data_IF_653140569086
#
_entry.id   IF_653140569086
#
_cell.length_a   1.000
_cell.length_b   1.000
_cell.length_c   1.000
_cell.angle_alpha   90.00
_cell.angle_beta   90.00
_cell.angle_gamma   90.00
#
_symmetry.space_group_name_H-M   'P 1'
#
loop_
_entity.id
_entity.type
_entity.pdbx_description
1 polymer ?
#
# COMPACT_ATOMS: atom_id res chain seq x y z
N UNK A 1 30.40 -6.51 26.40
CA UNK A 1 29.18 -7.14 26.05
C UNK A 1 29.50 -7.73 24.78
N UNK A 2 29.15 -9.56 24.19
CA UNK A 2 28.95 -9.91 22.62
C UNK A 2 27.98 -9.19 22.52
N UNK A 3 28.45 -8.62 21.50
CA UNK A 3 27.29 -7.74 20.68
C UNK A 3 26.52 -8.89 19.57
N UNK A 4 25.04 -8.87 19.92
CA UNK A 4 24.15 -9.70 19.08
C UNK A 4 24.04 -8.93 17.80
N UNK A 5 24.32 -10.07 16.84
CA UNK A 5 24.32 -10.27 15.01
C UNK A 5 23.42 -9.61 14.79
N UNK A 6 22.95 -9.01 13.63
CA UNK A 6 21.65 -8.48 13.00
C UNK A 6 21.04 -9.60 12.22
N UNK A 7 21.84 -10.82 12.03
CA UNK A 7 20.94 -11.79 11.27
C UNK A 7 20.86 -12.39 12.34
N UNK A 8 20.79 -13.03 13.79
CA UNK A 8 19.78 -13.23 14.73
C UNK A 8 19.06 -12.64 15.52
N UNK A 9 19.12 -11.54 15.11
CA UNK A 9 18.04 -10.19 15.95
C UNK A 9 16.81 -10.61 14.81
N UNK A 10 17.45 -10.56 13.70
CA UNK A 10 16.12 -11.20 12.29
C UNK A 10 15.39 -12.46 13.03
N UNK A 11 16.29 -13.38 13.29
CA UNK A 11 16.11 -14.74 13.44
C UNK A 11 14.73 -14.70 14.68
N UNK A 12 15.00 -14.16 15.72
CA UNK A 12 14.42 -13.70 17.00
C UNK A 12 12.69 -13.86 16.08
N UNK A 13 13.38 -12.32 15.63
CA UNK A 13 11.64 -11.39 15.58
C UNK A 13 11.32 -12.18 14.60
N UNK A 14 11.42 -13.27 13.56
CA UNK A 14 10.69 -13.82 12.46
C UNK A 14 9.79 -14.99 13.69
N UNK A 15 10.52 -15.46 14.30
CA UNK A 15 9.77 -16.36 15.63
C UNK A 15 8.85 -15.49 15.99
N UNK A 16 9.23 -14.20 16.59
CA UNK A 16 7.86 -13.60 17.00
C UNK A 16 7.00 -12.99 16.07
N UNK A 17 6.97 -12.74 15.35
CA UNK A 17 6.11 -12.58 14.10
C UNK A 17 4.99 -13.84 13.49
N UNK A 18 5.79 -14.46 13.55
CA UNK A 18 5.46 -16.26 13.60
C UNK A 18 4.58 -17.07 14.88
N UNK A 19 4.95 -16.20 15.92
CA UNK A 19 4.34 -16.60 17.37
C UNK A 19 2.95 -16.65 17.43
N UNK A 20 2.47 -16.84 18.70
CA UNK A 20 1.15 -16.85 19.04
C UNK A 20 0.63 -15.18 19.15
N UNK A 21 1.68 -14.42 19.88
CA UNK A 21 1.06 -12.91 20.17
C UNK A 21 2.33 -12.27 19.66
N UNK A 22 2.49 -11.67 18.47
CA UNK A 22 3.21 -11.19 17.63
C UNK A 22 2.88 -9.39 18.52
N UNK A 23 1.97 -8.80 19.24
CA UNK A 23 1.25 -8.07 19.60
C UNK A 23 2.24 -8.14 20.91
N UNK A 24 1.92 -8.48 21.82
CA UNK A 24 3.13 -8.73 23.09
C UNK A 24 4.56 -8.69 22.59
N UNK A 25 5.04 -9.33 21.70
CA UNK A 25 6.51 -9.18 21.52
C UNK A 25 7.26 -8.01 21.07
N UNK A 26 6.27 -7.30 19.97
CA UNK A 26 6.31 -5.43 19.99
C UNK A 26 6.36 -4.73 20.88
N UNK A 27 5.06 -4.65 21.86
CA UNK A 27 4.90 -3.94 22.80
C UNK A 27 6.19 -4.18 23.78
N UNK A 28 6.53 -5.27 24.50
CA UNK A 28 8.15 -5.92 25.26
C UNK A 28 8.79 -4.95 24.81
N UNK A 29 8.85 -4.93 23.19
CA UNK A 29 10.33 -4.84 22.41
C UNK A 29 10.44 -3.10 22.75
N UNK A 30 9.17 -1.84 23.17
CA UNK A 30 9.16 -0.59 22.92
C UNK A 30 8.92 -0.60 24.14
N UNK A 31 8.55 -1.27 25.40
CA UNK A 31 8.71 -0.90 26.31
C UNK A 31 10.27 -0.79 27.27
N UNK A 32 10.83 -2.42 26.93
CA UNK A 32 12.04 -1.99 27.22
C UNK A 32 13.26 -1.14 26.24
N UNK A 33 12.46 -0.31 25.89
CA UNK A 33 13.00 0.59 25.08
C UNK A 33 14.43 -0.03 23.89
N UNK A 34 14.24 -1.17 23.47
CA UNK A 34 14.70 -2.01 22.79
C UNK A 34 14.16 -1.48 20.98
N UNK A 35 13.16 -0.94 20.95
CA UNK A 35 12.83 -0.30 19.31
C UNK A 35 13.94 0.13 18.34
N UNK A 36 14.46 1.48 18.84
CA UNK A 36 15.44 1.68 17.93
C UNK A 36 16.64 0.86 17.65
N UNK A 37 16.91 0.17 18.81
CA UNK A 37 18.35 -0.51 19.00
C UNK A 37 17.70 -1.93 17.74
N UNK A 38 16.61 -2.44 17.63
CA UNK A 38 16.01 -3.43 16.79
C UNK A 38 15.74 -2.83 15.37
N UNK A 39 15.25 -1.69 15.71
CA UNK A 39 14.54 -1.44 14.25
C UNK A 39 15.40 0.10 13.33
N UNK A 40 16.66 -0.62 13.67
CA UNK A 40 17.76 0.63 13.67
C UNK A 40 17.57 1.53 11.57
N UNK A 41 17.74 2.68 12.34
CA UNK A 41 17.99 3.74 11.09
C UNK A 41 18.69 4.63 10.37
N UNK A 42 19.37 5.43 9.31
CA UNK A 42 20.67 5.73 9.61
C UNK A 42 20.32 7.02 10.55
N UNK A 43 21.24 7.85 11.27
CA UNK A 43 21.74 8.94 11.83
C UNK A 43 20.99 9.85 11.76
N UNK A 44 20.93 9.79 9.71
CA UNK A 44 20.44 11.59 9.40
C UNK A 44 18.49 11.17 9.47
N UNK A 45 17.91 9.79 9.58
CA UNK A 45 16.88 10.04 9.51
C UNK A 45 16.72 9.71 11.00
N UNK A 46 17.04 9.27 12.07
CA UNK A 46 17.27 9.22 13.39
C UNK A 46 16.62 10.38 14.14
N UNK A 47 17.25 11.63 13.15
CA UNK A 47 17.30 13.04 14.09
C UNK A 47 16.26 13.43 13.50
N UNK A 48 15.22 13.06 12.74
CA UNK A 48 13.92 13.64 12.53
C UNK A 48 12.79 12.75 13.23
N UNK A 49 13.42 11.95 13.87
CA UNK A 49 11.88 10.99 14.61
C UNK A 49 12.01 10.99 16.22
N UNK A 50 10.95 11.30 16.40
CA UNK A 50 10.81 11.64 18.03
C UNK A 50 11.11 10.22 18.57
N UNK A 51 11.39 10.44 20.19
CA UNK A 51 12.62 9.53 20.68
C UNK A 51 11.47 8.51 21.21
N UNK A 52 9.98 8.46 20.86
CA UNK A 52 8.92 7.31 20.95
C UNK A 52 8.29 6.51 19.64
N UNK A 53 9.13 7.06 18.78
CA UNK A 53 8.53 6.62 17.46
C UNK A 53 8.43 5.66 17.13
N UNK A 54 8.54 4.70 17.77
CA UNK A 54 8.60 2.69 18.16
C UNK A 54 6.83 2.70 18.88
N UNK A 55 6.20 3.45 19.63
CA UNK A 55 4.96 3.30 19.77
C UNK A 55 3.68 3.48 19.30
N UNK A 56 3.43 4.23 17.77
CA UNK A 56 2.48 4.18 16.95
C UNK A 56 3.26 2.80 15.53
N UNK A 57 4.24 2.39 15.83
CA UNK A 57 4.38 1.16 15.40
C UNK A 57 3.68 0.20 15.95
N UNK A 58 4.18 -0.12 17.05
CA UNK A 58 3.19 -0.95 18.07
C UNK A 58 1.90 -1.03 17.70
N UNK A 59 1.30 0.37 18.05
CA UNK A 59 -0.53 0.53 18.05
C UNK A 59 -0.83 -0.04 16.79
N UNK A 60 0.12 0.16 15.45
CA UNK A 60 -0.58 -0.45 13.88
C UNK A 60 -0.33 -1.84 14.33
N UNK A 61 0.98 -2.50 14.97
CA UNK A 61 0.35 -4.08 14.95
C UNK A 61 -0.70 -4.55 15.67
N UNK A 62 -0.91 -3.63 16.50
CA UNK A 62 -2.51 -4.30 17.51
C UNK A 62 -3.27 -3.97 16.76
N UNK A 63 -3.12 -3.02 15.90
CA UNK A 63 -4.45 -2.76 14.88
C UNK A 63 -4.91 -3.67 13.72
N UNK A 64 -3.46 -3.87 13.33
CA UNK A 64 -3.56 -5.03 11.55
C UNK A 64 -3.83 -6.23 12.43
N UNK A 65 -3.48 -6.63 13.83
CA UNK A 65 -3.45 -8.27 14.18
C UNK A 65 -5.15 -8.45 14.42
N UNK A 66 -5.88 -7.17 15.04
CA UNK A 66 -7.21 -6.91 15.55
C UNK A 66 -7.74 -7.56 13.98
N UNK A 67 -7.22 -6.63 12.50
CA UNK A 67 -8.27 -6.35 11.39
C UNK A 67 -8.18 -7.85 11.03
N UNK A 68 -7.20 -8.19 11.20
CA UNK A 68 -6.55 -9.34 9.89
C UNK A 68 -7.74 -11.39 10.99
N UNK A 69 -7.16 -11.00 12.21
CA UNK A 69 -8.21 -11.60 12.53
C UNK A 69 -9.84 -11.85 12.40
N UNK A 70 -10.53 -10.47 12.52
CA UNK A 70 -11.71 -10.19 12.33
C UNK A 70 -12.36 -10.12 10.93
N UNK A 71 -11.56 -9.78 10.10
CA UNK A 71 -11.49 -10.10 8.50
C UNK A 71 -11.05 -11.43 8.02
N UNK A 72 -12.70 -12.08 7.67
CA UNK A 72 -12.59 -12.95 7.07
C UNK A 72 -13.34 -13.41 5.41
N UNK A 73 -11.45 -13.30 4.67
CA UNK A 73 -11.11 -13.27 3.14
C UNK A 73 -11.82 -14.68 2.66
N UNK A 74 -12.63 -14.90 1.57
CA UNK A 74 -12.85 -15.66 1.28
C UNK A 74 -11.69 -16.79 0.90
N UNK A 75 -10.23 -16.47 0.78
CA UNK A 75 -9.47 -16.92 0.48
C UNK A 75 -8.15 -16.47 2.01
N UNK A 76 -7.92 -17.50 2.63
CA UNK A 76 -6.95 -17.45 3.63
C UNK A 76 -5.88 -16.73 3.20
N UNK A 77 -5.26 -15.41 4.43
CA UNK A 77 -4.01 -14.90 4.29
C UNK A 77 -3.03 -15.99 4.93
N UNK A 78 -1.90 -16.46 3.96
CA UNK A 78 -1.16 -17.57 4.37
C UNK A 78 0.17 -16.97 5.73
N UNK A 79 0.77 -17.41 6.19
CA UNK A 79 1.60 -17.49 7.75
C UNK A 79 2.26 -15.93 6.90
N UNK A 80 3.11 -16.29 6.26
CA UNK A 80 4.30 -15.30 5.07
C UNK A 80 3.76 -14.12 4.99
N UNK A 81 2.77 -14.53 4.35
CA UNK A 81 1.63 -12.85 3.87
C UNK A 81 1.08 -11.94 5.37
N UNK A 82 0.86 -13.08 6.16
CA UNK A 82 0.41 -12.20 7.83
C UNK A 82 1.58 -11.50 7.91
N UNK A 83 2.25 -12.10 8.12
CA UNK A 83 4.25 -11.44 8.34
C UNK A 83 4.31 -10.10 7.85
N UNK A 84 3.96 -10.53 6.32
CA UNK A 84 4.59 -9.17 5.93
C UNK A 84 3.58 -7.95 5.98
N UNK A 85 2.19 -7.72 6.27
CA UNK A 85 0.90 -7.65 6.67
C UNK A 85 1.43 -7.00 8.06
N UNK A 86 1.93 -7.48 9.03
CA UNK A 86 2.31 -6.88 10.32
C UNK A 86 3.35 -6.26 9.98
N UNK A 87 4.31 -6.58 9.47
CA UNK A 87 5.31 -5.72 9.49
C UNK A 87 5.10 -4.28 8.42
N UNK A 88 4.80 -4.44 7.22
CA UNK A 88 3.56 -3.29 6.63
C UNK A 88 3.07 -2.44 7.38
N UNK A 89 2.41 -3.10 8.54
CA UNK A 89 2.13 -1.90 9.23
C UNK A 89 2.74 -1.32 10.86
N UNK A 90 3.55 -2.11 10.87
CA UNK A 90 4.67 -1.72 11.79
C UNK A 90 5.20 -0.39 11.48
N UNK A 91 5.73 -0.59 10.34
CA UNK A 91 6.77 0.44 9.43
C UNK A 91 5.68 1.74 8.48
N UNK A 92 4.69 1.81 8.84
CA UNK A 92 3.65 2.46 7.92
C UNK A 92 4.05 3.92 8.63
N UNK A 93 4.07 4.20 10.25
CA UNK A 93 4.49 5.77 10.53
C UNK A 93 6.07 6.03 9.68
N UNK A 94 6.80 5.30 9.61
CA UNK A 94 8.22 6.18 9.22
C UNK A 94 7.99 5.87 7.32
N UNK A 95 6.73 5.28 6.38
CA UNK A 95 6.66 5.00 5.38
C UNK A 95 7.25 6.01 4.51
N UNK A 96 7.40 7.30 4.53
CA UNK A 96 7.45 8.47 3.87
C UNK A 96 9.24 8.86 4.30
N UNK A 97 9.42 8.14 5.23
CA UNK A 97 10.98 8.45 5.63
C UNK A 97 11.95 8.25 4.65
N UNK A 98 13.30 9.39 4.24
CA UNK A 98 14.07 9.11 3.43
C UNK A 98 15.59 9.51 4.33
N UNK A 99 16.64 8.85 3.64
CA UNK A 99 17.62 8.24 4.21
C UNK A 99 19.05 8.78 3.02
N UNK A 100 19.70 8.93 4.11
CA UNK A 100 21.07 9.54 2.90
C UNK A 100 21.84 8.87 2.52
N UNK A 101 21.51 7.98 1.11
CA UNK A 101 22.56 6.88 0.46
C UNK A 101 23.79 7.33 0.22
N UNK A 102 24.74 6.38 0.14
CA UNK A 102 26.19 6.57 -0.46
C UNK A 102 26.03 7.37 -1.65
N UNK A 103 26.93 8.33 -1.90
CA UNK A 103 27.07 9.13 -2.97
C UNK A 103 25.90 10.25 -2.90
N UNK A 104 24.99 10.50 -1.75
CA UNK A 104 23.47 11.32 -1.69
C UNK A 104 22.76 11.38 -2.13
N UNK A 105 22.63 9.67 -2.62
CA UNK A 105 21.24 9.59 -3.07
C UNK A 105 19.90 9.14 -1.93
N UNK A 106 19.06 9.94 -2.16
CA UNK A 106 17.79 9.46 -1.17
C UNK A 106 17.15 8.14 -1.07
N UNK A 107 17.22 7.40 0.08
CA UNK A 107 16.97 6.16 0.11
C UNK A 107 15.51 5.84 0.76
N UNK A 108 14.19 4.95 0.30
CA UNK A 108 13.46 5.29 1.37
C UNK A 108 13.89 4.23 2.72
N UNK A 109 13.80 4.53 3.97
CA UNK A 109 13.93 3.46 5.27
C UNK A 109 13.50 2.56 5.50
N UNK A 110 12.31 2.20 4.80
CA UNK A 110 11.46 0.82 4.50
C UNK A 110 12.15 0.28 4.77
N UNK A 111 12.44 -0.31 2.98
CA UNK A 111 13.18 -1.48 2.73
C UNK A 111 14.90 -1.28 3.73
N UNK A 112 15.26 -0.58 3.94
CA UNK A 112 16.42 0.18 4.70
C UNK A 112 16.19 -1.19 5.92
N UNK A 113 15.39 -0.83 7.13
CA UNK A 113 14.96 -1.52 7.88
C UNK A 113 15.13 -2.86 7.98
N UNK A 114 14.13 -3.50 6.52
CA UNK A 114 13.82 -4.81 6.40
C UNK A 114 15.06 -5.52 5.88
N UNK A 115 15.93 -4.82 5.38
CA UNK A 115 16.41 -5.46 4.70
C UNK A 115 18.25 -5.37 5.54
N UNK A 116 18.36 -4.48 6.39
CA UNK A 116 19.55 -3.91 6.99
C UNK A 116 19.71 -4.27 8.18
N UNK A 117 18.48 -4.15 8.83
CA UNK A 117 17.87 -3.73 10.72
C UNK A 117 17.61 -5.18 10.64
N UNK A 118 16.36 -5.67 10.21
CA UNK A 118 16.02 -7.00 10.53
C UNK A 118 16.52 -8.45 9.86
N UNK A 119 17.41 -8.09 8.93
CA UNK A 119 18.12 -8.86 7.77
C UNK A 119 17.15 -10.09 7.50
N UNK A 120 15.70 -9.52 6.96
CA UNK A 120 14.78 -10.12 6.34
C UNK A 120 14.61 -10.47 4.44
N UNK A 121 14.29 -11.41 3.96
CA UNK A 121 14.47 -11.55 2.66
C UNK A 121 13.88 -10.53 2.07
N UNK A 122 14.72 -9.96 0.71
CA UNK A 122 14.16 -8.70 -0.04
C UNK A 122 13.22 -8.66 -1.15
N UNK A 123 12.57 -9.92 -1.08
CA UNK A 123 11.24 -9.93 -1.25
C UNK A 123 9.80 -9.31 0.02
N UNK A 124 10.13 -9.45 1.06
CA UNK A 124 9.38 -8.76 2.25
C UNK A 124 10.02 -7.39 1.81
N UNK A 125 11.24 -7.06 1.99
CA UNK A 125 11.45 -5.12 1.46
C UNK A 125 10.69 -5.27 0.48
N UNK A 126 10.66 -5.00 -0.47
CA UNK A 126 9.92 -5.08 -1.91
C UNK A 126 8.18 -5.04 -1.44
N UNK A 127 7.89 -5.74 -1.14
CA UNK A 127 6.18 -6.50 -0.93
C UNK A 127 5.53 -4.99 -0.29
N UNK A 128 6.92 -5.06 1.44
CA UNK A 128 6.49 -3.44 2.30
C UNK A 128 6.44 -2.21 2.06
N UNK A 129 7.35 -2.33 0.62
CA UNK A 129 7.23 -0.36 0.53
C UNK A 129 6.06 -0.66 -1.01
N UNK A 130 5.81 -1.53 -1.77
CA UNK A 130 4.88 -1.70 -2.84
C UNK A 130 3.14 -1.78 -1.79
N UNK A 131 2.76 -2.57 -1.29
CA UNK A 131 1.78 -2.45 -0.45
C UNK A 131 2.01 -1.28 0.29
N UNK A 132 2.65 -0.28 0.81
CA UNK A 132 2.46 1.14 1.79
C UNK A 132 2.02 1.87 0.55
N UNK A 133 2.87 1.99 -0.44
CA UNK A 133 2.78 2.76 -1.85
C UNK A 133 0.94 2.45 -1.93
N UNK A 134 0.86 1.30 -2.53
CA UNK A 134 -0.72 1.57 -2.89
C UNK A 134 -2.40 1.56 -2.20
N UNK A 135 -1.58 1.36 -0.80
CA UNK A 135 -2.24 1.72 0.62
C UNK A 135 -3.25 3.02 0.19
N UNK A 136 -3.16 4.10 0.20
CA UNK A 136 -3.84 5.13 -0.08
C UNK A 136 -4.67 5.25 -1.47
N UNK A 137 -4.13 5.01 -2.50
CA UNK A 137 -4.88 4.67 -3.44
C UNK A 137 -6.20 4.00 -3.67
N UNK A 138 -5.87 2.52 -2.15
CA UNK A 138 -6.81 1.37 -2.15
C UNK A 138 -7.82 2.29 -0.84
N UNK A 139 -7.43 3.13 -0.60
CA UNK A 139 -8.25 3.86 0.62
C UNK A 139 -9.37 5.03 -0.23
N UNK A 140 -8.37 5.82 -1.20
CA UNK A 140 -9.48 6.70 -2.09
C UNK A 140 -10.36 6.02 -2.75
N UNK A 141 -10.31 4.56 -3.22
CA UNK A 141 -11.55 3.58 -3.72
C UNK A 141 -12.30 3.40 -2.96
N UNK A 142 -11.89 2.99 -1.48
CA UNK A 142 -12.83 2.70 -0.59
C UNK A 142 -13.96 3.94 -0.05
N UNK A 143 -13.33 4.99 -0.14
CA UNK A 143 -14.01 6.28 0.32
C UNK A 143 -15.06 6.35 -1.39
N UNK A 144 -14.81 6.36 -2.53
CA UNK A 144 -15.55 6.60 -3.09
C UNK A 144 -16.82 5.08 -3.45
N UNK A 145 -16.09 3.68 -2.84
CA UNK A 145 -17.10 3.12 -2.84
C UNK A 145 -18.29 3.60 -2.15
N UNK A 146 -18.26 4.16 -0.75
CA UNK A 146 -19.24 4.62 0.21
C UNK A 146 -19.86 5.56 -0.26
N UNK A 147 -19.38 6.53 -1.02
CA UNK A 147 -20.12 7.71 -1.50
C UNK A 147 -21.16 7.31 -2.51
N UNK A 148 -20.63 5.99 -3.43
CA UNK A 148 -21.60 5.68 -4.25
C UNK A 148 -22.66 4.75 -3.52
N UNK A 149 -22.63 4.31 -2.44
CA UNK A 149 -23.24 3.35 -1.93
C UNK A 149 -23.82 1.49 -2.29
N UNK A 150 -24.63 1.52 -2.79
CA UNK A 150 -24.75 0.26 -3.39
C UNK A 150 -24.74 0.46 -4.78
N UNK A 151 -24.69 1.62 -5.63
CA UNK A 151 -24.92 1.80 -6.67
C UNK A 151 -23.99 1.10 -7.74
N UNK A 152 -22.80 1.25 -6.96
CA UNK A 152 -21.50 0.58 -8.05
C UNK A 152 -21.76 -0.52 -8.40
N UNK A 153 -22.04 -1.25 -7.82
CA UNK A 153 -22.78 -2.89 -8.49
C UNK A 153 -23.52 -2.99 -9.52
N UNK A 154 -24.36 -1.89 -9.89
CA UNK A 154 -24.76 -1.36 -11.27
C UNK A 154 -24.32 -1.01 -12.24
N UNK A 155 -23.59 -0.15 -11.78
CA UNK A 155 -22.65 0.70 -12.98
C UNK A 155 -21.76 1.77 -12.34
N UNK A 156 -20.37 0.36 -11.92
CA UNK A 156 -19.67 1.16 -11.39
C UNK A 156 -18.65 2.58 -12.42
N UNK A 157 -17.96 3.41 -11.77
CA UNK A 157 -17.49 4.45 -12.81
C UNK A 157 -16.42 4.25 -13.34
N UNK A 158 -15.92 3.73 -13.91
CA UNK A 158 -14.32 3.56 -14.77
C UNK A 158 -12.84 3.35 -14.12
N UNK A 159 -13.02 4.90 -13.28
CA UNK A 159 -11.99 5.06 -12.87
C UNK A 159 -11.73 4.72 -11.53
N UNK A 160 -12.96 4.25 -11.00
CA UNK A 160 -13.09 3.23 -9.98
C UNK A 160 -12.08 1.94 -9.97
N UNK A 161 -12.95 1.09 -10.96
CA UNK A 161 -12.29 0.19 -11.67
C UNK A 161 -10.68 0.19 -12.01
N UNK A 162 -10.63 0.99 -13.12
CA UNK A 162 -8.61 1.32 -12.92
C UNK A 162 -8.04 1.25 -11.86
N UNK A 163 -8.09 2.36 -11.24
CA UNK A 163 -7.70 2.40 -9.76
C UNK A 163 -7.49 1.29 -8.90
N UNK A 164 -8.56 0.95 -8.63
CA UNK A 164 -8.20 -0.87 -8.50
C UNK A 164 -7.89 -2.06 -8.60
N UNK A 165 -8.03 -2.23 -10.20
CA UNK A 165 -7.92 -3.13 -11.31
C UNK A 165 -5.61 -2.77 -10.86
N UNK A 166 -5.84 -1.61 -11.13
CA UNK A 166 -4.35 -0.95 -11.01
C UNK A 166 -3.16 -1.57 -9.28
N UNK A 167 -3.81 -1.32 -8.55
CA UNK A 167 -3.24 -1.38 -7.14
C UNK A 167 -3.61 -3.36 -7.00
N UNK A 168 -4.29 -4.18 -7.86
CA UNK A 168 -4.30 -5.22 -7.57
C UNK A 168 -3.27 -5.95 -8.54
N UNK A 169 -3.10 -5.29 -9.57
CA UNK A 169 -2.12 -5.93 -10.49
C UNK A 169 -0.66 -5.56 -9.75
N UNK A 170 -0.45 -4.80 -8.99
CA UNK A 170 0.91 -4.04 -8.49
C UNK A 170 0.96 -5.27 -7.49
N UNK A 171 -0.08 -5.29 -6.41
CA UNK A 171 0.33 -5.95 -5.46
C UNK A 171 0.50 -7.93 -5.46
N UNK A 172 -0.30 -8.27 -6.65
CA UNK A 172 -0.84 -9.55 -7.45
C UNK A 172 -1.61 -10.36 -6.29
N UNK A 173 -1.18 -11.78 -6.35
CA UNK A 173 -1.77 -12.35 -4.89
C UNK A 173 -1.74 -11.67 -3.23
N UNK A 174 -1.20 -10.57 -2.91
CA UNK A 174 -0.96 -9.93 -1.96
C UNK A 174 -2.35 -9.12 -1.71
N UNK A 175 -2.99 -8.63 -2.78
CA UNK A 175 -3.65 -7.53 -2.84
C UNK A 175 -4.55 -7.17 -1.18
N UNK A 176 -4.76 -8.52 -1.03
CA UNK A 176 -5.32 -8.37 0.61
C UNK A 176 -4.60 -7.53 1.75
N UNK A 177 -3.43 -7.66 1.28
CA UNK A 177 -2.74 -7.22 2.62
C UNK A 177 -2.75 -5.74 1.99
N UNK A 178 -2.59 -5.41 0.99
CA UNK A 178 -2.72 -3.85 0.46
C UNK A 178 -4.27 -3.71 1.24
N UNK A 179 -5.55 -3.89 1.48
CA UNK A 179 -6.57 -3.85 1.25
C UNK A 179 -6.28 -3.31 3.81
N UNK A 180 -5.69 -4.32 4.15
CA UNK A 180 -5.56 -4.38 5.44
C UNK A 180 -4.72 -3.32 5.96
N UNK A 181 -3.93 -2.62 5.00
CA UNK A 181 -2.58 -1.76 5.33
C UNK A 181 -3.67 -0.31 4.81
N UNK A 182 -4.47 -0.24 3.70
CA UNK A 182 -5.49 0.96 3.45
C UNK A 182 -6.36 0.87 4.13
N UNK A 183 -6.82 0.02 5.67
CA UNK A 183 -7.56 0.17 6.32
C UNK A 183 -7.06 1.35 7.79
N UNK A 184 -5.39 0.84 8.27
CA UNK A 184 -5.14 1.21 9.43
C UNK A 184 -5.04 2.89 8.50
N UNK A 185 -4.88 3.63 7.71
CA UNK A 185 -4.33 4.71 7.30
C UNK A 185 -4.84 5.97 8.37
N UNK A 186 -6.01 5.59 8.21
CA UNK A 186 -7.19 6.49 9.07
C UNK A 186 -6.92 6.61 10.83
N UNK A 187 -5.93 5.86 11.06
CA UNK A 187 -5.74 6.12 13.11
C UNK A 187 -4.82 6.86 12.53
N UNK A 188 -4.55 7.90 13.87
CA UNK A 188 -3.60 8.71 14.47
C UNK A 188 -2.29 7.87 14.36
N UNK A 189 -1.97 6.77 14.62
CA UNK A 189 -0.99 6.03 14.70
C UNK A 189 -0.08 6.06 13.71
N UNK A 190 -1.13 6.31 12.13
CA UNK A 190 -0.68 5.90 11.14
C UNK A 190 -0.12 7.10 10.28
N UNK A 191 -0.04 8.45 10.85
CA UNK A 191 0.01 9.57 10.80
C UNK A 191 1.81 9.67 10.62
N UNK A 192 2.22 9.88 8.72
CA UNK A 192 4.02 9.95 9.04
C UNK A 192 4.61 10.62 10.07
N UNK A 193 5.77 10.00 10.00
CA UNK A 193 6.56 10.88 11.27
C UNK A 193 8.12 11.18 10.50
N UNK A 194 8.76 12.25 10.89
CA UNK A 194 9.56 12.69 10.76
C UNK A 194 9.97 13.44 9.39
N UNK A 195 8.23 13.60 8.84
CA UNK A 195 8.62 14.76 7.55
C UNK A 195 7.98 16.48 8.04
N UNK A 196 8.37 17.28 7.32
CA UNK A 196 8.11 18.20 7.60
C UNK A 196 6.69 18.86 7.58
N UNK A 197 5.66 19.67 8.48
CA UNK A 197 4.32 19.60 8.41
C UNK A 197 3.85 20.50 7.04
N UNK A 198 4.37 20.77 6.37
CA UNK A 198 4.17 21.19 4.84
C UNK A 198 4.39 20.21 3.81
N UNK A 199 4.75 18.82 3.75
CA UNK A 199 4.81 17.76 3.10
C UNK A 199 3.49 16.95 3.98
N UNK A 200 2.81 16.69 4.97
CA UNK A 200 2.71 16.21 5.34
C UNK A 200 1.05 16.83 5.11
N UNK A 201 0.83 17.96 4.68
CA UNK A 201 -0.34 19.08 4.36
C UNK A 201 -0.34 18.36 3.15
N UNK A 202 0.54 18.62 2.25
CA UNK A 202 0.63 18.46 0.64
C UNK A 202 0.08 16.81 0.41
N UNK A 203 0.05 15.77 1.65
CA UNK A 203 -0.73 14.39 1.37
C UNK A 203 -1.71 14.28 1.59
N UNK A 204 -2.33 15.28 2.19
CA UNK A 204 -4.34 15.23 2.91
C UNK A 204 -4.60 16.30 2.07
N UNK A 205 -3.43 17.59 1.33
CA UNK A 205 -4.70 17.88 0.64
C UNK A 205 -5.04 17.70 -0.71
N UNK A 206 -4.55 16.86 -1.58
CA UNK A 206 -4.78 16.13 -2.80
C UNK A 206 -6.47 15.60 -2.68
N UNK A 207 -6.90 15.10 -1.22
CA UNK A 207 -8.39 14.86 -0.89
C UNK A 207 -9.80 15.43 -0.60
N UNK A 208 -8.98 16.83 -0.56
CA UNK A 208 -10.10 17.46 0.18
C UNK A 208 -10.49 18.71 -1.25
N UNK A 209 -10.74 18.37 -2.32
CA UNK A 209 -11.50 19.31 -3.58
C UNK A 209 -12.82 19.00 -3.53
N UNK A 210 -13.93 19.94 -2.74
CA UNK A 210 -15.45 20.00 -2.48
C UNK A 210 -15.89 20.47 -1.80
N UNK A 211 -15.83 21.98 -1.77
CA UNK A 211 -17.03 23.12 -1.20
C UNK A 211 -17.23 23.03 -0.20
N UNK A 212 -17.81 24.56 0.11
CA UNK A 212 -18.13 25.58 0.79
C UNK A 212 -18.62 25.73 2.54
N UNK A 213 -18.07 26.51 3.26
CA UNK A 213 -18.82 27.21 3.99
C UNK A 213 -19.84 26.91 5.20
N UNK A 214 -19.64 26.93 6.44
CA UNK A 214 -20.11 26.94 7.85
C UNK A 214 -20.64 25.95 8.17
N UNK A 215 -19.56 25.07 9.17
CA UNK A 215 -20.35 24.64 10.01
C UNK A 215 -19.10 24.40 11.68
N UNK A 216 -19.06 24.65 12.89
CA UNK A 216 -19.01 24.36 14.37
C UNK A 216 -17.37 23.44 14.02
N UNK A 217 -16.51 23.08 14.30
CA UNK A 217 -15.76 22.09 14.78
C UNK A 217 -16.13 21.16 15.77
N UNK A 218 -17.06 20.14 14.79
CA UNK A 218 -17.44 18.35 15.77
C UNK A 218 -15.59 17.65 15.23
N UNK A 219 -15.07 17.47 16.11
CA UNK A 219 -13.88 16.62 16.21
C UNK A 219 -14.36 15.22 15.08
N UNK A 220 -14.43 15.08 14.16
CA UNK A 220 -13.68 13.97 14.11
C UNK A 220 -14.50 12.34 14.08
N UNK A 221 -15.88 12.19 13.25
CA UNK A 221 -16.70 11.00 13.87
C UNK A 221 -16.07 10.13 12.47
N UNK A 222 -14.59 9.96 11.98
CA UNK A 222 -13.74 8.49 11.52
C UNK A 222 -13.86 7.80 12.29
N UNK A 223 -14.61 6.61 12.51
CA UNK A 223 -14.96 5.05 12.98
C UNK A 223 -13.70 4.66 12.86
N UNK A 224 -12.75 4.55 13.74
CA UNK A 224 -11.09 3.88 14.15
C UNK A 224 -11.10 2.18 14.58
N UNK A 225 -12.56 2.34 14.91
CA UNK A 225 -12.94 0.94 15.28
C UNK A 225 -12.00 -0.68 14.52
N UNK A 226 -12.24 -1.70 15.00
CA UNK A 226 -12.30 -2.73 14.53
C UNK A 226 -13.29 -2.87 12.89
N UNK A 227 -14.31 -2.68 13.67
CA UNK A 227 -15.55 -2.90 12.47
C UNK A 227 -15.40 -2.24 11.09
N UNK A 228 -15.05 -0.82 11.53
CA UNK A 228 -14.64 -0.16 10.19
C UNK A 228 -13.40 -0.54 9.04
N UNK A 229 -12.24 -1.11 10.18
CA UNK A 229 -11.55 -1.70 9.16
C UNK A 229 -11.49 -3.00 8.47
N UNK A 230 -12.88 -3.34 9.01
CA UNK A 230 -13.16 -4.45 8.77
C UNK A 230 -14.02 -4.27 7.30
N UNK A 231 -14.87 -2.97 7.64
CA UNK A 231 -15.38 -3.22 6.63
C UNK A 231 -14.88 -2.48 5.33
N UNK A 232 -13.78 -1.50 5.59
CA UNK A 232 -13.11 -1.36 4.44
C UNK A 232 -12.54 -2.41 4.26
N UNK A 233 -12.13 -3.39 4.65
CA UNK A 233 -11.44 -4.56 3.89
C UNK A 233 -12.55 -5.25 3.05
N UNK A 234 -13.62 -5.75 3.37
CA UNK A 234 -14.92 -5.90 2.80
C UNK A 234 -15.46 -5.42 1.41
N UNK A 235 -15.82 -4.14 2.16
CA UNK A 235 -15.85 -3.26 0.81
C UNK A 235 -14.55 -3.53 -0.55
N UNK A 236 -13.46 -3.08 0.14
CA UNK A 236 -12.42 -3.53 -1.27
C UNK A 236 -12.58 -4.79 -1.94
N UNK A 237 -12.72 -5.78 -1.20
CA UNK A 237 -12.75 -7.56 -1.44
C UNK A 237 -14.21 -7.75 -2.61
N UNK A 238 -15.48 -7.06 -1.96
CA UNK A 238 -16.20 -7.29 -2.83
C UNK A 238 -16.08 -6.40 -3.75
N UNK A 239 -15.53 -5.26 -4.30
CA UNK A 239 -15.50 -4.68 -5.22
C UNK A 239 -14.40 -5.17 -6.22
N UNK A 240 -13.12 -5.65 -6.13
CA UNK A 240 -12.36 -6.59 -6.73
C UNK A 240 -13.24 -8.11 -6.97
N UNK A 241 -14.25 -8.89 -6.98
CA UNK A 241 -14.85 -9.75 -6.69
C UNK A 241 -15.63 -9.44 -8.32
N UNK A 242 -16.72 -8.46 -7.52
CA UNK A 242 -17.27 -7.61 -8.57
C UNK A 242 -17.25 -7.60 -9.90
N UNK A 243 -15.62 -6.86 -9.93
CA UNK A 243 -15.17 -6.54 -11.15
C UNK A 243 -14.30 -7.89 -11.91
N UNK A 244 -14.51 -8.88 -11.15
CA UNK A 244 -13.81 -9.59 -11.66
C UNK A 244 -11.98 -9.41 -11.72
N UNK A 245 -11.94 -8.59 -10.91
CA UNK A 245 -10.03 -8.33 -10.61
C UNK A 245 -8.87 -9.05 -9.83
N UNK A 246 -9.70 -10.26 -9.36
CA UNK A 246 -9.20 -10.66 -7.96
C UNK A 246 -7.99 -11.78 -8.94
N UNK A 247 -8.01 -11.89 -9.77
CA UNK A 247 -6.14 -12.69 -10.53
C UNK A 247 -5.94 -12.00 -11.80
N UNK A 248 -6.40 -10.32 -11.54
CA UNK A 248 -5.68 -10.24 -13.30
C UNK A 248 -4.77 -9.47 -13.38
N UNK A 249 -3.53 -10.13 -12.71
CA UNK A 249 -2.09 -10.15 -12.53
C UNK A 249 -1.43 -10.86 -13.38
N UNK A 250 -2.13 -12.20 -13.54
CA UNK A 250 -2.00 -13.89 -14.04
C UNK A 250 -2.74 -14.42 -15.20
N UNK A 251 -4.09 -13.91 -15.18
CA UNK A 251 -4.96 -14.29 -16.34
C UNK A 251 -4.44 -13.98 -17.59
N UNK A 252 -4.54 -14.76 -18.37
CA UNK A 252 -4.24 -14.51 -19.63
C UNK A 252 -5.29 -13.45 -20.66
N UNK A 253 -6.05 -13.06 -20.12
CA UNK A 253 -7.27 -12.17 -20.63
C UNK A 253 -6.93 -10.52 -20.02
N UNK A 254 -6.30 -10.86 -19.16
CA UNK A 254 -5.14 -9.37 -18.55
C UNK A 254 -4.33 -8.90 -18.97
N UNK A 255 -3.77 -9.41 -20.04
CA UNK A 255 -2.31 -9.35 -20.70
C UNK A 255 -2.68 -8.05 -21.47
N UNK A 256 -1.48 -7.30 -21.56
CA UNK A 256 -1.45 -5.88 -22.57
C UNK A 256 -2.11 -6.73 -24.13
N UNK A 257 -3.14 -6.05 -24.22
CA UNK A 257 -3.92 -6.22 -26.10
C UNK A 257 -2.92 -6.18 -26.81
N UNK A 258 -1.52 -5.29 -26.79
CA UNK A 258 -0.96 -4.80 -27.89
C UNK A 258 0.96 -5.17 -27.24
N UNK A 259 1.43 -6.02 -27.68
CA UNK A 259 2.58 -5.92 -27.76
C UNK A 259 3.24 -5.10 -27.81
N UNK A 260 4.71 -4.73 -27.62
CA UNK A 260 5.79 -3.66 -27.68
C UNK A 260 5.59 -3.23 -29.15
N UNK A 261 5.67 -4.22 -30.33
CA UNK A 261 5.41 -4.00 -31.61
C UNK A 261 4.99 -3.74 -32.17
N UNK A 262 3.12 -3.82 -31.73
CA UNK A 262 2.19 -3.12 -31.89
C UNK A 262 2.08 -1.84 -31.58
N UNK A 263 2.42 -1.85 -30.40
CA UNK A 263 2.51 -0.21 -29.80
C UNK A 263 3.50 0.91 -30.53
N UNK A 264 4.57 0.38 -30.87
CA UNK A 264 5.69 1.19 -31.61
C UNK A 264 5.43 1.14 -32.93
N UNK A 265 4.15 0.12 -33.90
CA UNK A 265 3.51 0.77 -34.65
C UNK A 265 2.37 1.60 -34.73
N UNK A 266 1.64 1.60 -33.60
CA UNK A 266 0.30 2.55 -33.82
C UNK A 266 1.08 4.10 -33.39
N UNK A 267 2.23 4.44 -32.66
CA UNK A 267 2.45 5.54 -31.47
C UNK A 267 3.84 5.92 -32.17
N UNK A 268 4.30 5.18 -32.56
CA UNK A 268 5.69 5.28 -33.55
C UNK A 268 6.99 5.49 -31.91
N UNK A 269 6.31 5.08 -31.15
CA UNK A 269 7.26 5.15 -29.62
C UNK A 269 8.76 3.95 -29.76
N UNK A 270 9.73 4.38 -29.05
CA UNK A 270 10.44 3.62 -28.91
C UNK A 270 11.68 3.77 -27.35
N UNK A 271 12.00 1.93 -27.29
CA UNK A 271 12.46 2.24 -25.65
C UNK A 271 11.67 2.02 -24.80
N UNK A 272 12.18 3.34 -23.79
CA UNK A 272 11.51 3.23 -22.22
C UNK A 272 10.23 3.43 -22.58
N UNK A 273 9.86 4.14 -23.80
CA UNK A 273 8.07 5.44 -24.09
C UNK A 273 7.33 3.69 -23.97
N UNK A 274 7.92 2.77 -24.76
CA UNK A 274 6.57 1.76 -25.03
C UNK A 274 6.34 1.49 -23.28
N UNK A 275 7.14 1.01 -22.51
CA UNK A 275 6.82 1.14 -21.20
C UNK A 275 5.33 1.65 -20.37
N UNK A 276 5.77 3.19 -20.89
CA UNK A 276 4.80 4.24 -20.57
C UNK A 276 3.54 3.92 -20.90
N UNK A 277 3.69 3.58 -22.17
CA UNK A 277 1.95 3.24 -23.20
C UNK A 277 1.70 2.15 -23.00
N UNK A 278 2.09 1.19 -22.44
CA UNK A 278 1.89 -0.36 -21.74
C UNK A 278 1.12 0.11 -20.64
N UNK A 279 1.34 1.11 -19.53
CA UNK A 279 1.19 1.21 -18.28
C UNK A 279 -0.43 1.87 -18.99
N UNK A 280 -0.48 3.15 -19.80
CA UNK A 280 -1.80 3.91 -20.29
C UNK A 280 -2.78 2.93 -20.93
N UNK A 281 -2.26 1.82 -21.23
CA UNK A 281 -2.92 1.07 -22.36
C UNK A 281 -3.46 -0.83 -21.31
N UNK A 282 -2.66 -0.39 -19.99
CA UNK A 282 -3.31 -1.68 -19.63
C UNK A 282 -4.46 -0.59 -18.46
N UNK A 283 -4.50 0.87 -18.16
CA UNK A 283 -5.53 1.91 -17.18
C UNK A 283 -6.87 1.43 -18.30
N UNK A 284 -6.20 1.75 -19.36
CA UNK A 284 -7.65 1.70 -20.50
C UNK A 284 -8.49 0.51 -20.76
N UNK A 285 -7.68 -0.71 -20.48
CA UNK A 285 -7.79 -1.83 -20.52
C UNK A 285 -8.99 -2.43 -19.02
N UNK A 286 -8.56 -1.97 -18.30
CA UNK A 286 -8.99 -2.23 -16.75
C UNK A 286 -10.48 -0.74 -16.73
N UNK A 287 -10.65 -0.32 -17.56
CA UNK A 287 -11.77 0.55 -17.58
C UNK A 287 -12.79 -0.05 -19.13
N UNK A 288 -12.00 -0.75 -19.60
CA UNK A 288 -12.81 -1.44 -20.54
C UNK A 288 -12.61 -3.17 -21.26
N UNK A 289 -12.91 -3.93 -19.81
CA UNK A 289 -12.97 -4.91 -19.93
C UNK A 289 -13.16 -6.11 -21.15
N UNK A 290 -14.00 -5.36 -22.05
CA UNK A 290 -14.46 -6.26 -22.98
C UNK A 290 -14.21 -5.94 -24.48
N UNK A 291 -13.27 -4.99 -24.42
CA UNK A 291 -12.31 -4.13 -25.77
C UNK A 291 -11.77 -4.92 -26.02
N UNK A 292 -11.44 -5.13 -27.78
CA UNK A 292 -10.49 -5.88 -28.51
C UNK A 292 -9.04 -5.27 -29.09
N UNK A 293 -8.55 -5.81 -29.32
CA UNK A 293 -7.54 -5.70 -29.60
C UNK A 293 -7.05 -4.13 -31.07
N UNK A 294 -8.32 -4.27 -31.83
CA UNK A 294 -8.87 -3.00 -32.85
C UNK A 294 -9.42 -1.94 -32.21
N UNK A 295 -9.99 -1.66 -31.22
CA UNK A 295 -10.26 -0.87 -30.20
C UNK A 295 -9.00 0.12 -29.24
N UNK A 296 -8.20 -1.19 -28.67
CA UNK A 296 -6.79 -0.51 -28.36
C UNK A 296 -6.00 0.39 -29.29
N UNK A 297 -5.69 -0.06 -30.65
CA UNK A 297 -5.28 0.23 -31.68
C UNK A 297 -5.66 1.62 -31.92
N UNK A 298 -6.94 1.89 -32.29
CA UNK A 298 -8.10 2.79 -32.37
C UNK A 298 -7.66 4.00 -31.26
N UNK A 299 -7.86 3.98 -29.71
CA UNK A 299 -7.77 4.74 -28.86
C UNK A 299 -5.91 5.10 -29.00
N UNK A 300 -5.54 4.30 -29.27
CA UNK A 300 -3.54 4.55 -29.33
C UNK A 300 -3.68 5.88 -29.99
N UNK A 301 -4.12 5.24 -31.50
CA UNK A 301 -3.77 6.34 -32.24
C UNK A 301 -4.78 7.61 -32.12
N UNK A 302 -5.51 7.60 -31.19
CA UNK A 302 -6.31 9.31 -30.96
C UNK A 302 -4.51 9.70 -30.14
N UNK A 303 -4.24 9.12 -29.04
CA UNK A 303 -3.40 9.76 -28.37
C UNK A 303 -2.85 10.59 -28.83
N UNK A 304 -1.94 9.67 -29.74
CA UNK A 304 -0.66 10.51 -31.01
C UNK A 304 -1.23 11.85 -32.12
N UNK A 305 -2.72 11.91 -31.79
CA UNK A 305 -2.74 13.28 -32.63
C UNK A 305 -2.93 14.50 -31.71
N UNK A 306 -3.16 14.23 -30.45
CA UNK A 306 -2.70 15.09 -29.52
C UNK A 306 -1.64 15.58 -28.68
N UNK A 307 -0.84 14.80 -28.97
CA UNK A 307 0.55 15.24 -28.25
C UNK A 307 1.49 16.12 -29.66
#
# INVERSE_FOLDING_TARGET
MRKVSRERVGTELDGMFSGPDPVRAMTDINRLRLFPAVFTVTPDAEAKLPSNWGEPCVQLVTAATATLAAVNFQVDVGKEEAKVALLSALLLPVRALESQGKKGKSLPVVPLIVGESVKWKKSYASLTAEVQAQAPELLKVYQTLQGLGGSWQESAPEELRTKLGMAVRQLKGNWRIGTVIASLLPLSSAKPLGIDSAEADASESESRSGSSADAHPDEDNTDTSVAARVACCHSLESAVMAFKLDKCWKEAGWRPLLNGQQIKAATGAAGPQIGKITDKLMQWQLAHPDASQQDAKQWLSSLSQHD
#
